data_IF_239878805079
#
_entry.id   IF_239878805079
#
_cell.length_a   1.000
_cell.length_b   1.000
_cell.length_c   1.000
_cell.angle_alpha   90.00
_cell.angle_beta   90.00
_cell.angle_gamma   90.00
#
_symmetry.space_group_name_H-M   'P 1'
#
loop_
_entity.id
_entity.type
_entity.pdbx_description
1 polymer ?
#
# COMPACT_ATOMS: atom_id res chain seq x y z
N UNK A 1 -27.69 0.92 25.22
CA UNK A 1 -26.87 0.00 24.30
C UNK A 1 -27.62 -0.08 23.66
N UNK A 2 -26.77 0.75 22.48
CA UNK A 2 -26.84 1.12 21.11
C UNK A 2 -25.81 0.46 19.85
N UNK A 3 -26.39 -0.39 19.31
CA UNK A 3 -25.55 -1.49 18.04
C UNK A 3 -24.65 -0.62 17.56
N UNK A 4 -23.81 -0.85 16.96
CA UNK A 4 -22.29 -0.41 16.29
C UNK A 4 -22.93 -0.54 15.17
N UNK A 5 -23.01 0.09 14.08
CA UNK A 5 -22.61 -0.14 12.49
C UNK A 5 -21.10 0.80 12.43
N UNK A 6 -20.32 -0.01 12.76
CA UNK A 6 -19.23 -0.40 11.85
C UNK A 6 -19.30 -0.08 10.19
N UNK A 7 -18.26 0.47 9.95
CA UNK A 7 -17.98 0.17 8.69
C UNK A 7 -17.16 -0.89 8.23
N UNK A 8 -18.11 -2.04 8.26
CA UNK A 8 -17.19 -3.34 8.02
C UNK A 8 -16.19 -2.98 8.02
N UNK A 9 -14.62 -3.58 8.07
CA UNK A 9 -13.65 -3.69 7.78
C UNK A 9 -13.48 -5.36 7.19
N UNK A 10 -13.82 -5.50 5.82
CA UNK A 10 -13.48 -6.18 4.72
C UNK A 10 -11.89 -6.47 4.91
N UNK A 11 -11.14 -7.15 6.13
CA UNK A 11 -10.14 -7.66 5.99
C UNK A 11 -8.95 -6.95 5.69
N UNK A 12 -8.73 -5.74 6.22
CA UNK A 12 -8.04 -4.77 6.18
C UNK A 12 -6.35 -4.65 6.56
N UNK A 13 -5.88 -5.51 7.05
CA UNK A 13 -4.78 -5.74 7.91
C UNK A 13 -3.52 -5.87 7.01
N UNK A 14 -2.32 -5.16 6.78
CA UNK A 14 -1.19 -5.10 6.17
C UNK A 14 -1.35 -4.41 4.99
N UNK A 15 -2.27 -4.11 3.95
CA UNK A 15 -2.49 -3.25 2.67
C UNK A 15 -1.92 -2.00 2.70
N UNK A 16 -1.71 -1.45 4.11
CA UNK A 16 -1.08 -0.13 4.07
C UNK A 16 0.50 -0.67 4.00
N UNK A 17 0.79 -1.98 4.26
CA UNK A 17 2.31 -2.36 4.21
C UNK A 17 2.68 -2.85 2.73
N UNK A 18 1.71 -3.01 1.52
CA UNK A 18 1.91 -3.14 0.38
C UNK A 18 2.32 -2.44 -0.55
N UNK A 19 2.31 -0.98 -0.59
CA UNK A 19 3.76 0.41 -0.63
C UNK A 19 4.63 -0.20 0.30
N UNK A 20 4.75 -0.84 1.13
CA UNK A 20 6.17 -1.76 1.94
C UNK A 20 6.59 -0.67 3.11
N UNK A 21 7.32 -0.98 4.14
CA UNK A 21 7.84 0.10 5.11
C UNK A 21 8.60 0.98 4.58
N UNK A 22 8.07 1.68 3.26
CA UNK A 22 8.43 2.59 2.42
C UNK A 22 7.86 4.18 2.20
N UNK A 23 6.53 4.24 3.73
CA UNK A 23 5.55 4.83 3.77
C UNK A 23 6.21 5.31 5.33
N UNK A 24 6.66 6.81 4.42
CA UNK A 24 7.31 8.17 5.36
C UNK A 24 6.24 8.93 6.21
N UNK A 25 4.67 8.89 5.42
CA UNK A 25 3.97 9.32 6.26
C UNK A 25 1.81 8.40 5.57
N UNK A 26 1.41 8.48 6.36
CA UNK A 26 -0.28 7.88 6.21
C UNK A 26 -0.90 9.25 6.59
N UNK A 27 -1.61 9.57 5.42
CA UNK A 27 -2.52 10.31 5.29
C UNK A 27 -3.90 9.69 5.28
N UNK A 28 -4.55 9.94 6.34
CA UNK A 28 -5.86 9.64 6.38
C UNK A 28 -7.08 10.36 6.14
N UNK A 29 -7.57 10.72 5.51
CA UNK A 29 -8.60 11.88 4.76
C UNK A 29 -10.08 11.94 5.63
N UNK A 30 -9.94 12.78 6.41
CA UNK A 30 -11.33 13.07 7.29
C UNK A 30 -12.43 14.32 6.99
N UNK A 31 -13.70 14.01 6.96
CA UNK A 31 -14.88 14.96 6.54
C UNK A 31 -14.91 16.23 7.60
N UNK A 32 -14.51 16.31 8.98
CA UNK A 32 -14.46 17.22 10.04
C UNK A 32 -16.15 17.06 10.54
N UNK A 33 -16.54 16.54 10.40
CA UNK A 33 -17.92 16.45 11.19
C UNK A 33 -17.73 16.26 12.57
N UNK A 34 -18.68 17.10 13.59
CA UNK A 34 -18.77 16.52 15.13
C UNK A 34 -20.04 15.96 14.89
N UNK A 35 -19.86 14.62 15.41
CA UNK A 35 -20.79 13.89 15.68
C UNK A 35 -20.52 12.17 16.03
N UNK A 36 -21.23 11.44 16.16
CA UNK A 36 -20.74 10.33 17.43
C UNK A 36 -20.76 9.13 15.96
N UNK A 37 -19.49 8.77 15.92
CA UNK A 37 -18.74 7.91 15.72
C UNK A 37 -16.83 7.70 15.98
N UNK A 38 -15.95 6.93 15.64
CA UNK A 38 -14.71 7.13 16.76
C UNK A 38 -13.66 7.78 16.26
N UNK A 39 -14.35 8.63 14.46
CA UNK A 39 -13.36 9.59 14.10
C UNK A 39 -13.84 11.11 14.65
N UNK A 40 -13.80 11.39 16.05
CA UNK A 40 -14.65 12.33 16.46
C UNK A 40 -12.94 13.55 16.42
N UNK A 41 -13.15 14.80 16.08
CA UNK A 41 -12.34 16.10 16.00
C UNK A 41 -12.34 16.76 16.95
N UNK A 42 -11.45 16.52 17.84
CA UNK A 42 -11.12 17.37 19.02
C UNK A 42 -10.29 18.32 18.86
N UNK A 43 -10.78 19.76 19.05
CA UNK A 43 -10.06 20.92 18.56
C UNK A 43 -9.42 21.34 19.56
N UNK A 44 -8.79 20.71 20.91
CA UNK A 44 -7.70 20.60 21.82
C UNK A 44 -6.79 19.88 21.56
N UNK A 45 -6.64 18.54 20.62
CA UNK A 45 -5.82 17.93 20.78
C UNK A 45 -5.19 18.42 19.19
N UNK A 46 -5.59 19.94 19.21
CA UNK A 46 -4.67 20.57 17.63
C UNK A 46 -3.23 20.84 18.60
N UNK A 47 -2.86 20.70 19.71
CA UNK A 47 -0.97 20.68 20.47
C UNK A 47 -0.72 19.34 20.26
N UNK A 48 -0.81 18.34 19.74
CA UNK A 48 -0.10 17.45 19.72
C UNK A 48 -0.21 17.51 18.32
N UNK A 49 0.86 17.93 17.42
CA UNK A 49 1.62 17.17 16.84
C UNK A 49 2.49 16.32 17.86
N UNK A 50 2.20 15.34 17.93
CA UNK A 50 3.14 14.36 18.62
C UNK A 50 3.81 13.68 17.17
N UNK A 51 5.17 13.53 17.34
CA UNK A 51 5.89 12.45 16.22
C UNK A 51 4.84 11.82 16.81
N UNK A 52 3.81 10.58 16.05
CA UNK A 52 4.08 9.38 16.69
C UNK A 52 4.70 8.84 15.95
N UNK A 53 5.31 7.62 16.55
CA UNK A 53 6.66 7.21 15.89
C UNK A 53 5.88 6.31 14.25
N UNK A 54 4.73 6.18 14.39
CA UNK A 54 4.01 5.77 13.27
C UNK A 54 3.73 6.59 12.25
N UNK A 55 4.38 8.01 11.69
CA UNK A 55 4.36 8.82 10.61
C UNK A 55 2.78 9.07 10.18
N UNK A 56 1.70 8.28 11.30
CA UNK A 56 0.61 8.98 10.73
C UNK A 56 -0.01 10.76 10.59
N UNK A 57 -0.39 10.70 9.59
CA UNK A 57 -0.92 12.53 9.25
C UNK A 57 -2.21 12.78 9.02
N UNK A 58 -3.20 13.36 10.18
CA UNK A 58 -4.31 13.90 9.85
C UNK A 58 -4.37 14.97 9.72
N UNK A 59 -5.21 16.04 8.70
CA UNK A 59 -5.36 16.85 8.19
C UNK A 59 -6.85 17.34 7.98
N UNK A 60 -7.61 18.07 8.55
CA UNK A 60 -9.09 18.34 8.39
C UNK A 60 -9.03 20.06 7.54
N UNK A 61 -9.71 20.78 6.61
CA UNK A 61 -10.60 19.89 5.64
C UNK A 61 -9.93 19.59 4.28
N UNK A 62 -10.64 20.32 3.35
CA UNK A 62 -10.06 19.59 2.06
C UNK A 62 -8.94 20.66 1.63
N UNK A 63 -7.95 21.37 1.89
CA UNK A 63 -6.90 22.31 1.38
C UNK A 63 -5.94 21.78 1.51
N UNK A 64 -5.47 21.59 -0.20
CA UNK A 64 -4.01 20.72 -0.38
C UNK A 64 -2.73 21.87 0.59
N UNK A 65 -2.74 23.53 0.30
CA UNK A 65 -1.92 23.72 1.13
C UNK A 65 -1.77 23.76 2.90
N UNK A 66 -2.67 23.01 3.14
CA UNK A 66 -2.72 22.78 4.76
C UNK A 66 -1.94 21.36 4.95
N UNK A 67 -2.44 20.26 4.05
CA UNK A 67 -1.71 19.33 3.52
C UNK A 67 -0.58 19.15 3.30
N UNK A 68 -0.03 20.21 2.21
CA UNK A 68 1.35 20.40 1.96
C UNK A 68 2.52 20.56 3.11
N UNK A 69 1.76 21.75 3.89
CA UNK A 69 2.38 22.18 5.43
C UNK A 69 2.99 21.02 6.04
N UNK A 70 1.96 20.09 6.32
CA UNK A 70 2.07 19.13 6.99
C UNK A 70 2.86 17.50 6.67
N UNK A 71 3.09 17.85 5.34
CA UNK A 71 4.02 16.49 4.83
C UNK A 71 5.56 17.28 4.79
N UNK A 72 5.81 18.80 4.99
CA UNK A 72 6.87 19.18 4.90
C UNK A 72 7.68 19.04 6.27
N UNK A 73 6.94 18.14 7.21
CA UNK A 73 7.10 17.87 8.69
C UNK A 73 7.22 16.32 9.26
N UNK A 74 7.03 15.76 7.94
CA UNK A 74 7.17 14.44 7.92
C UNK A 74 8.74 13.97 7.65
N UNK A 75 9.15 12.72 7.85
CA UNK A 75 10.16 12.17 7.02
C UNK A 75 10.24 12.07 6.01
N UNK A 76 11.45 12.54 5.23
CA UNK A 76 11.38 12.49 3.15
C UNK A 76 10.84 11.11 2.99
N UNK A 77 10.42 11.08 1.92
CA UNK A 77 9.75 9.74 1.01
C UNK A 77 8.65 9.43 0.81
N UNK A 78 7.92 8.70 0.52
CA UNK A 78 6.79 7.85 -0.59
C UNK A 78 5.62 8.45 0.73
N UNK A 79 4.05 8.92 0.20
CA UNK A 79 2.94 8.55 1.38
C UNK A 79 2.12 7.68 0.86
N UNK A 80 1.63 7.40 1.71
CA UNK A 80 0.34 6.54 1.10
C UNK A 80 -0.80 7.75 1.64
N UNK A 81 -1.74 7.67 0.66
CA UNK A 81 -3.02 8.49 0.99
C UNK A 81 -4.08 7.47 1.01
N UNK A 82 -4.82 7.57 2.43
CA UNK A 82 -5.63 6.20 2.45
C UNK A 82 -6.94 5.89 1.56
N UNK A 83 -7.79 4.70 1.93
CA UNK A 83 -8.89 4.78 1.00
C UNK A 83 -9.94 5.89 1.19
N UNK A 84 -10.60 6.17 0.03
CA UNK A 84 -11.37 7.18 -0.42
C UNK A 84 -13.07 6.71 0.20
N UNK A 85 -13.71 6.95 0.53
CA UNK A 85 -15.04 6.91 0.82
C UNK A 85 -15.89 7.95 -0.74
N UNK A 86 -16.79 7.28 -1.45
CA UNK A 86 -17.78 7.63 -2.44
C UNK A 86 -18.56 8.92 -1.89
N UNK A 87 -18.39 9.11 -0.28
CA UNK A 87 -18.57 10.51 0.26
C UNK A 87 -18.11 11.88 -0.07
N UNK A 88 -18.53 12.69 -0.64
CA UNK A 88 -18.19 13.49 -1.51
C UNK A 88 -16.82 14.55 -0.69
N UNK A 89 -17.18 14.76 0.84
CA UNK A 89 -16.63 15.10 1.67
C UNK A 89 -14.87 14.35 1.77
N UNK A 90 -15.17 13.11 1.86
CA UNK A 90 -14.21 12.07 2.08
C UNK A 90 -13.48 12.36 0.48
N UNK A 91 -14.34 12.66 -0.12
CA UNK A 91 -13.32 12.47 -1.54
C UNK A 91 -12.40 13.42 -2.11
N UNK A 92 -13.51 14.75 -1.54
CA UNK A 92 -12.34 15.70 -1.77
C UNK A 92 -11.04 16.22 -1.00
N UNK A 93 -11.26 15.12 0.72
CA UNK A 93 -10.12 14.95 1.58
C UNK A 93 -9.04 14.61 0.41
N UNK A 94 -9.65 13.55 0.36
CA UNK A 94 -8.46 12.22 -0.16
C UNK A 94 -7.70 13.03 -1.32
N UNK A 95 -8.22 13.67 -2.35
CA UNK A 95 -7.72 14.39 -3.45
C UNK A 95 -6.67 15.62 -2.77
N UNK A 96 -7.43 16.46 -1.60
CA UNK A 96 -6.29 17.68 -1.21
C UNK A 96 -4.62 16.76 -0.48
N UNK A 97 -5.46 16.05 -0.08
CA UNK A 97 -4.14 15.24 0.63
C UNK A 97 -3.02 14.99 -0.28
N UNK A 98 -4.05 13.91 -1.93
CA UNK A 98 -2.68 13.51 -2.35
C UNK A 98 -1.99 14.71 -2.93
N UNK A 99 -2.90 15.74 -3.52
CA UNK A 99 -2.12 16.95 -4.32
C UNK A 99 -1.66 17.66 -3.35
N UNK A 100 -1.72 18.08 -2.10
CA UNK A 100 -0.62 18.57 -1.09
C UNK A 100 0.66 17.74 -0.88
N UNK A 101 0.60 16.61 -1.16
CA UNK A 101 1.93 15.31 -0.88
C UNK A 101 2.84 15.99 -2.13
N UNK A 102 1.77 15.75 -3.23
CA UNK A 102 2.55 16.01 -4.49
C UNK A 102 3.08 17.67 -5.06
N UNK A 103 2.56 18.37 -4.13
CA UNK A 103 3.18 19.95 -4.12
C UNK A 103 4.00 20.30 -3.23
N UNK A 104 4.21 18.92 -1.93
CA UNK A 104 5.32 18.83 -1.10
C UNK A 104 6.72 18.06 -1.96
N UNK A 105 6.68 17.98 -3.24
CA UNK A 105 7.40 16.67 -3.40
C UNK A 105 7.82 15.64 -3.35
N UNK A 106 6.51 14.82 -2.73
CA UNK A 106 6.81 13.86 -2.18
C UNK A 106 5.95 12.54 -3.55
N UNK A 107 6.80 11.26 -3.46
CA UNK A 107 5.79 10.08 -3.90
C UNK A 107 5.15 9.82 -3.47
N UNK A 108 3.97 9.65 -4.28
CA UNK A 108 2.32 9.17 -3.73
C UNK A 108 2.22 8.06 -3.95
N UNK A 109 1.07 7.09 -2.77
CA UNK A 109 0.48 5.66 -3.20
C UNK A 109 -0.75 6.34 -3.32
N UNK A 110 -1.92 5.99 -3.83
CA UNK A 110 -3.60 6.14 -3.64
C UNK A 110 -3.84 4.89 -3.32
N UNK A 111 -4.57 4.99 -2.25
CA UNK A 111 -4.98 3.30 -1.95
C UNK A 111 -6.38 3.54 -2.11
N UNK A 112 -7.21 2.46 -3.09
CA UNK A 112 -8.77 2.88 -3.40
C UNK A 112 -9.20 4.33 -3.75
N UNK A 113 -8.82 5.11 -5.08
CA UNK A 113 -8.79 6.18 -4.83
C UNK A 113 -10.59 6.27 -5.89
N UNK A 114 -11.12 7.12 -4.85
CA UNK A 114 -12.73 6.89 -6.07
C UNK A 114 -12.52 8.56 -6.66
N UNK A 115 -11.48 9.31 -6.35
CA UNK A 115 -10.88 10.57 -7.08
C UNK A 115 -10.21 10.84 -7.47
N UNK A 116 -9.44 11.49 -8.73
CA UNK A 116 -8.03 11.64 -9.36
C UNK A 116 -7.84 13.16 -8.88
N UNK A 117 -6.16 13.53 -8.35
CA UNK A 117 -6.00 14.50 -8.67
C UNK A 117 -6.11 15.27 -9.84
N UNK A 118 -6.20 16.23 -10.06
CA UNK A 118 -6.78 17.06 -10.93
C UNK A 118 -5.53 17.82 -12.08
N UNK A 119 -4.38 17.86 -11.73
CA UNK A 119 -3.39 18.46 -12.19
C UNK A 119 -1.74 17.91 -11.68
N UNK A 120 -1.15 17.49 -12.70
CA UNK A 120 0.57 17.04 -12.59
C UNK A 120 1.24 15.68 -12.09
N UNK A 121 2.11 15.33 -12.43
CA UNK A 121 3.30 14.94 -13.18
C UNK A 121 2.93 13.25 -13.04
N UNK A 122 2.38 12.39 -13.89
CA UNK A 122 2.36 11.10 -13.96
C UNK A 122 3.49 10.28 -13.10
N UNK A 123 4.94 10.57 -12.41
CA UNK A 123 5.36 10.06 -11.77
C UNK A 123 5.49 10.18 -10.65
N UNK A 124 4.69 11.00 -9.98
CA UNK A 124 4.32 11.02 -8.42
C UNK A 124 3.52 10.18 -7.75
N UNK A 125 2.38 9.84 -8.76
CA UNK A 125 1.60 9.03 -8.19
C UNK A 125 1.11 7.54 -8.57
N UNK A 126 0.77 6.19 -7.73
CA UNK A 126 0.56 5.07 -8.29
C UNK A 126 -0.92 4.57 -7.57
N UNK A 127 -1.68 4.09 -8.07
CA UNK A 127 -2.92 3.72 -7.48
C UNK A 127 -2.37 2.21 -7.19
N UNK A 128 -3.35 2.27 -5.97
CA UNK A 128 -3.06 0.41 -5.20
C UNK A 128 -4.83 0.32 -5.05
N UNK A 129 -4.80 -0.59 -5.50
CA UNK A 129 -7.10 -1.04 -5.57
C UNK A 129 -6.74 -2.42 -5.01
N UNK A 130 -7.49 -2.16 -3.43
CA UNK A 130 -7.46 -3.55 -2.87
C UNK A 130 -8.48 -4.23 -3.32
N UNK A 131 -8.45 -5.72 -3.15
CA UNK A 131 -9.46 -7.13 -3.66
C UNK A 131 -10.63 -7.12 -2.51
N UNK A 132 -11.84 -6.98 -2.86
CA UNK A 132 -13.35 -6.77 -1.87
C UNK A 132 -14.14 -7.77 -2.36
N UNK A 133 -14.55 -8.82 -1.80
CA UNK A 133 -15.15 -10.02 -2.32
C UNK A 133 -16.78 -9.12 -2.00
N UNK A 134 -17.47 -9.08 -3.05
CA UNK A 134 -18.93 -8.41 -3.95
C UNK A 134 -19.90 -9.52 -2.53
N UNK A 135 -20.69 -8.97 -1.83
CA UNK A 135 -22.14 -9.45 -0.82
C UNK A 135 -23.04 -9.05 -2.00
N UNK A 136 -23.28 -8.42 -2.96
CA UNK A 136 -24.33 -7.64 -3.66
C UNK A 136 -24.67 -8.39 -4.76
N UNK A 137 -23.59 -9.34 -5.52
CA UNK A 137 -23.91 -10.24 -6.74
C UNK A 137 -24.94 -11.24 -6.78
N UNK A 138 -26.04 -10.81 -6.63
CA UNK A 138 -27.25 -11.83 -6.98
C UNK A 138 -27.48 -11.65 -8.42
N UNK A 139 -25.78 -11.19 -8.99
CA UNK A 139 -25.97 -10.97 -10.38
C UNK A 139 -24.66 -10.19 -10.55
N UNK A 140 -23.46 -10.49 -11.66
CA UNK A 140 -22.23 -10.16 -11.98
C UNK A 140 -21.89 -9.04 -11.88
N UNK A 141 -22.12 -7.73 -11.67
CA UNK A 141 -22.41 -6.67 -12.51
C UNK A 141 -22.12 -5.18 -11.46
N UNK A 142 -22.51 -5.50 -10.00
CA UNK A 142 -22.83 -3.88 -9.68
C UNK A 142 -21.42 -3.47 -8.36
N UNK A 143 -20.90 -4.08 -7.99
CA UNK A 143 -19.75 -3.35 -7.49
C UNK A 143 -18.52 -3.85 -8.22
N UNK A 144 -17.92 -4.77 -9.07
CA UNK A 144 -17.23 -4.99 -9.92
C UNK A 144 -16.91 -3.92 -11.01
N UNK A 145 -18.16 -2.80 -11.09
CA UNK A 145 -18.44 -1.82 -12.24
C UNK A 145 -17.56 -0.58 -11.28
N UNK A 146 -17.66 -0.63 -9.91
CA UNK A 146 -16.95 0.74 -9.31
C UNK A 146 -15.54 0.61 -9.12
N UNK A 147 -15.17 -0.62 -8.81
CA UNK A 147 -13.79 -1.16 -8.81
C UNK A 147 -13.13 -0.57 -10.22
N UNK A 148 -13.81 -1.44 -11.24
CA UNK A 148 -12.94 -1.04 -12.62
C UNK A 148 -13.64 0.05 -12.68
N UNK A 149 -14.28 1.05 -12.69
CA UNK A 149 -14.41 2.38 -13.46
C UNK A 149 -13.35 3.30 -12.44
N UNK A 150 -12.70 2.96 -11.60
CA UNK A 150 -12.10 3.37 -10.91
C UNK A 150 -10.78 3.41 -11.16
N UNK A 151 -10.61 1.89 -11.47
CA UNK A 151 -9.02 1.57 -12.03
C UNK A 151 -8.95 2.10 -13.07
N UNK A 152 -9.71 2.00 -14.74
CA UNK A 152 -9.53 2.21 -15.96
C UNK A 152 -9.35 4.14 -16.13
N UNK A 153 -10.13 4.93 -15.08
CA UNK A 153 -10.01 5.80 -15.02
C UNK A 153 -8.86 6.38 -14.68
N UNK A 154 -7.77 5.58 -13.80
CA UNK A 154 -6.44 5.96 -12.93
C UNK A 154 -5.67 5.61 -14.32
N UNK A 155 -5.71 4.45 -15.09
CA UNK A 155 -5.41 4.20 -16.30
C UNK A 155 -5.24 4.85 -17.36
N UNK A 156 -6.13 5.64 -17.44
CA UNK A 156 -6.95 7.12 -18.38
C UNK A 156 -6.22 7.95 -18.12
N UNK A 157 -6.40 8.38 -17.16
CA UNK A 157 -5.37 9.64 -16.26
C UNK A 157 -3.76 9.49 -16.31
N UNK A 158 -3.15 8.11 -17.01
CA UNK A 158 -2.05 7.65 -17.15
C UNK A 158 -1.37 7.56 -15.78
N UNK A 159 -1.79 7.25 -14.78
CA UNK A 159 -1.62 7.02 -13.23
C UNK A 159 -1.45 5.13 -12.90
N UNK A 160 -0.13 4.87 -13.20
CA UNK A 160 0.18 3.85 -12.93
C UNK A 160 -0.64 2.66 -11.51
N UNK A 161 -1.55 1.77 -12.04
CA UNK A 161 -2.32 1.06 -11.38
C UNK A 161 -2.04 -0.49 -11.16
N UNK A 162 -2.39 -1.33 -10.11
CA UNK A 162 -2.50 -2.64 -9.83
C UNK A 162 -3.68 -2.65 -8.33
N UNK A 163 -3.61 -4.16 -8.57
CA UNK A 163 -4.36 -4.61 -7.33
C UNK A 163 -3.51 -4.86 -6.66
N UNK A 164 -4.15 -5.13 -5.20
CA UNK A 164 -3.25 -5.97 -4.01
C UNK A 164 -4.38 -6.89 -3.52
N UNK A 165 -3.92 -7.81 -3.12
CA UNK A 165 -4.67 -9.46 -2.93
C UNK A 165 -4.29 -10.31 -1.97
N UNK A 166 -5.48 -9.94 -0.94
CA UNK A 166 -5.31 -10.71 0.31
C UNK A 166 -4.98 -12.14 0.26
N UNK A 167 -3.93 -12.71 0.37
CA UNK A 167 -3.25 -14.22 1.48
C UNK A 167 -4.17 -14.82 2.04
N UNK A 168 -4.93 -15.48 1.85
CA UNK A 168 -5.63 -15.82 3.42
C UNK A 168 -6.22 -17.50 3.00
N UNK A 169 -5.72 -18.23 3.95
CA UNK A 169 -5.59 -19.61 4.37
C UNK A 169 -7.14 -20.67 3.87
N UNK A 170 -7.53 -21.00 2.57
CA UNK A 170 -8.58 -21.01 2.19
C UNK A 170 -9.53 -20.33 2.05
N UNK A 171 -9.28 -19.70 1.55
CA UNK A 171 -10.34 -18.45 1.20
C UNK A 171 -9.75 -17.67 0.00
N UNK A 172 -8.67 -17.01 -0.27
CA UNK A 172 -8.11 -16.23 -1.38
C UNK A 172 -6.54 -17.11 -1.97
N UNK A 173 -5.98 -17.91 -1.55
CA UNK A 173 -4.78 -18.89 -2.16
C UNK A 173 -4.93 -20.01 -3.00
N UNK A 174 -6.46 -19.79 -2.94
CA UNK A 174 -7.09 -21.29 -4.35
C UNK A 174 -6.71 -20.91 -5.74
N UNK A 175 -5.96 -21.40 -5.96
CA UNK A 175 -5.00 -21.26 -7.73
C UNK A 175 -6.57 -20.96 -9.17
N UNK A 176 -7.40 -21.24 -8.75
CA UNK A 176 -8.74 -21.19 -9.90
C UNK A 176 -9.06 -19.43 -9.38
N UNK A 177 -9.25 -19.31 -7.84
CA UNK A 177 -9.65 -17.79 -7.49
C UNK A 177 -8.42 -16.78 -8.15
N UNK A 178 -7.26 -17.06 -7.61
CA UNK A 178 -6.14 -16.31 -7.74
C UNK A 178 -5.55 -16.13 -9.75
N UNK A 179 -6.13 -16.96 -10.78
CA UNK A 179 -5.62 -17.38 -12.00
C UNK A 179 -7.16 -16.01 -12.37
N UNK A 180 -7.73 -16.43 -12.02
CA UNK A 180 -9.41 -15.41 -12.74
C UNK A 180 -8.79 -14.32 -12.23
N UNK A 181 -8.54 -13.32 -10.92
CA UNK A 181 -7.73 -12.28 -10.68
C UNK A 181 -6.81 -11.61 -11.16
N UNK A 182 -5.87 -12.52 -11.29
CA UNK A 182 -4.61 -12.19 -12.09
C UNK A 182 -4.64 -12.01 -13.61
N UNK A 183 -5.19 -12.90 -14.33
CA UNK A 183 -6.03 -12.31 -15.84
C UNK A 183 -6.95 -11.14 -15.85
N UNK A 184 -7.55 -11.25 -15.04
CA UNK A 184 -8.66 -10.16 -15.23
C UNK A 184 -7.80 -8.72 -14.71
N UNK A 185 -6.81 -8.51 -13.92
CA UNK A 185 -5.98 -7.51 -14.04
C UNK A 185 -5.11 -7.15 -14.73
N UNK A 186 -4.46 -8.25 -15.48
CA UNK A 186 -3.73 -8.36 -16.61
C UNK A 186 -4.17 -7.73 -18.01
N UNK A 187 -5.51 -8.31 -18.30
CA UNK A 187 -6.17 -8.04 -19.18
C UNK A 187 -6.75 -6.24 -19.34
N UNK A 188 -6.97 -5.84 -17.64
CA UNK A 188 -6.86 -4.14 -17.47
C UNK A 188 -6.08 -3.44 -17.83
N UNK A 189 -4.92 -3.79 -18.03
CA UNK A 189 -3.33 -3.24 -18.21
C UNK A 189 -3.20 -3.08 -16.92
N UNK A 190 -3.03 -3.45 -16.18
CA UNK A 190 -2.60 -3.60 -14.47
C UNK A 190 -1.01 -3.59 -14.92
N UNK A 191 -0.34 -2.65 -13.91
CA UNK A 191 1.02 -2.85 -13.47
C UNK A 191 2.16 -3.43 -13.01
N UNK A 192 1.07 -3.76 -12.58
CA UNK A 192 1.39 -4.99 -10.83
C UNK A 192 0.29 -5.40 -10.12
N UNK A 193 0.37 -6.79 -9.38
CA UNK A 193 -0.71 -6.97 -8.64
C UNK A 193 0.37 -7.60 -6.98
N UNK A 194 0.17 -7.48 -6.30
CA UNK A 194 0.97 -7.65 -4.87
C UNK A 194 0.13 -8.16 -4.28
N UNK A 195 0.25 -9.78 -3.49
CA UNK A 195 0.03 -10.39 -2.57
C UNK A 195 -0.01 -9.25 -0.97
N UNK A 196 -1.31 -9.80 -0.52
CA UNK A 196 -1.38 -9.47 1.39
C UNK A 196 -1.38 -10.34 2.02
N UNK A 197 -0.23 -10.52 2.61
CA UNK A 197 -0.42 -11.73 4.41
C UNK A 197 -1.13 -11.33 4.77
N UNK A 198 -2.41 -12.12 5.05
CA UNK A 198 -2.87 -11.53 6.35
C UNK A 198 -2.33 -12.15 7.84
N UNK A 199 -2.47 -11.17 9.17
CA UNK A 199 -2.03 -11.67 10.28
C UNK A 199 -2.48 -12.70 11.03
N UNK A 200 -1.65 -13.79 11.49
CA UNK A 200 -1.56 -14.72 11.53
C UNK A 200 -2.26 -14.73 13.44
N UNK A 201 -3.30 -14.25 14.01
CA UNK A 201 -3.97 -13.56 15.01
C UNK A 201 -5.13 -14.24 15.24
N UNK A 202 -5.93 -14.41 16.81
CA UNK A 202 -7.04 -14.63 16.85
C UNK A 202 -8.09 -13.43 16.15
N UNK A 203 -7.65 -12.31 16.30
CA UNK A 203 -8.75 -11.08 15.89
C UNK A 203 -8.76 -11.18 14.72
N UNK A 204 -7.67 -11.06 13.89
CA UNK A 204 -7.23 -11.63 12.36
C UNK A 204 -8.39 -12.98 11.57
N UNK A 205 -8.04 -14.11 12.33
CA UNK A 205 -9.04 -14.87 12.68
C UNK A 205 -10.21 -14.73 12.80
N UNK A 206 -11.24 -14.56 13.36
CA UNK A 206 -12.77 -14.05 13.96
C UNK A 206 -12.87 -13.27 13.09
N UNK A 207 -12.24 -11.91 12.37
CA UNK A 207 -13.25 -10.80 11.56
C UNK A 207 -12.61 -11.63 9.72
N UNK A 208 -11.79 -12.62 9.45
CA UNK A 208 -12.03 -13.24 8.47
C UNK A 208 -13.29 -14.33 8.25
N UNK A 209 -13.94 -14.96 9.63
CA UNK A 209 -14.71 -15.91 9.47
C UNK A 209 -16.33 -15.25 9.43
N UNK A 210 -15.89 -13.88 10.27
CA UNK A 210 -17.52 -13.21 10.32
C UNK A 210 -17.45 -12.69 8.96
N UNK A 211 -16.19 -12.13 8.22
CA UNK A 211 -16.45 -11.94 6.98
C UNK A 211 -16.98 -12.87 5.88
N UNK A 212 -16.60 -13.87 5.95
CA UNK A 212 -16.75 -15.20 5.15
C UNK A 212 -17.87 -15.62 5.02
N UNK A 213 -18.42 -15.53 6.44
CA UNK A 213 -19.52 -15.68 6.67
C UNK A 213 -21.44 -14.89 5.93
N UNK A 214 -20.45 -13.82 6.01
CA UNK A 214 -21.35 -12.89 5.14
C UNK A 214 -21.37 -13.06 3.84
N UNK A 215 -20.14 -12.97 3.30
CA UNK A 215 -20.16 -13.16 1.63
C UNK A 215 -20.57 -14.92 0.97
N UNK A 216 -20.35 -15.76 1.83
CA UNK A 216 -20.58 -17.41 2.06
C UNK A 216 -21.17 -18.17 2.95
N UNK A 217 -22.18 -17.75 3.27
CA UNK A 217 -22.58 -18.51 4.69
C UNK A 217 -22.58 -19.73 4.50
N UNK A 218 -22.95 -20.73 3.49
CA UNK A 218 -23.11 -22.17 3.31
C UNK A 218 -21.54 -22.37 3.17
N UNK A 219 -20.55 -21.75 3.08
CA UNK A 219 -19.09 -22.55 2.92
C UNK A 219 -18.29 -21.78 4.45
N UNK A 220 -19.20 -21.44 5.79
CA UNK A 220 -18.56 -20.64 6.82
C UNK A 220 -18.09 -21.24 7.52
N UNK A 221 -19.14 -22.54 7.68
CA UNK A 221 -18.29 -23.48 8.72
C UNK A 221 -17.11 -24.41 8.64
N UNK A 222 -17.67 -24.60 7.03
CA UNK A 222 -16.20 -25.61 6.86
C UNK A 222 -15.05 -24.33 6.60
N UNK A 223 -14.96 -22.92 6.34
CA UNK A 223 -14.28 -22.33 6.08
C UNK A 223 -13.09 -21.98 7.70
N UNK A 224 -14.41 -22.02 8.85
CA UNK A 224 -14.06 -21.76 10.48
C UNK A 224 -13.38 -23.18 10.89
N UNK A 225 -13.44 -24.36 10.66
CA UNK A 225 -12.40 -25.47 10.76
C UNK A 225 -11.33 -25.12 9.93
N UNK A 226 -11.20 -25.02 9.00
CA UNK A 226 -9.97 -24.87 7.91
C UNK A 226 -8.85 -23.86 8.63
N UNK A 227 -9.50 -22.43 8.78
CA UNK A 227 -8.57 -21.30 9.28
C UNK A 227 -8.35 -21.53 10.72
N UNK A 228 -9.04 -22.06 11.49
CA UNK A 228 -8.35 -22.48 12.96
C UNK A 228 -7.75 -23.61 13.37
N UNK A 229 -7.26 -24.63 12.08
CA UNK A 229 -6.99 -26.47 12.28
C UNK A 229 -5.98 -25.79 11.12
N UNK A 230 -5.44 -25.28 10.39
CA UNK A 230 -4.26 -25.41 9.64
C UNK A 230 -3.30 -24.74 9.47
N UNK A 231 -1.99 -25.33 9.33
CA UNK A 231 -0.66 -24.66 9.70
C UNK A 231 -0.57 -23.39 8.67
N UNK A 232 -0.97 -22.14 9.19
CA UNK A 232 -1.02 -20.71 8.33
C UNK A 232 0.38 -20.67 8.01
N UNK A 233 1.52 -20.73 8.68
CA UNK A 233 2.56 -20.53 8.16
C UNK A 233 2.92 -21.11 6.88
N UNK A 234 3.06 -22.45 6.86
CA UNK A 234 2.79 -23.07 5.34
C UNK A 234 2.04 -22.66 4.59
N UNK A 235 0.51 -22.03 4.85
CA UNK A 235 -0.37 -22.20 3.67
C UNK A 235 -0.17 -21.02 3.41
N UNK A 236 0.57 -19.89 4.05
CA UNK A 236 0.72 -18.22 3.60
C UNK A 236 1.63 -18.23 2.21
N UNK A 237 2.89 -19.30 2.87
CA UNK A 237 4.15 -19.20 1.88
C UNK A 237 4.08 -20.06 0.43
N UNK A 238 3.11 -20.82 1.05
CA UNK A 238 2.33 -21.80 -0.53
C UNK A 238 1.73 -20.93 -1.19
N UNK A 239 0.72 -19.89 -0.78
CA UNK A 239 0.18 -18.42 -1.65
C UNK A 239 0.53 -18.03 -2.18
N UNK A 240 1.89 -17.58 -1.59
CA UNK A 240 2.61 -16.35 -1.45
C UNK A 240 3.23 -17.18 -3.36
N UNK A 241 3.78 -17.92 -2.99
CA UNK A 241 4.64 -18.92 -4.11
C UNK A 241 4.13 -19.13 -5.22
N UNK A 242 2.65 -19.67 -5.00
CA UNK A 242 1.72 -19.45 -6.58
C UNK A 242 1.25 -18.61 -6.67
N UNK A 243 0.95 -17.22 -6.06
CA UNK A 243 0.58 -16.03 -6.35
C UNK A 243 2.17 -15.24 -7.20
N UNK A 244 3.11 -15.70 -6.99
CA UNK A 244 4.38 -14.92 -7.71
C UNK A 244 4.78 -16.06 -9.36
N UNK A 245 4.27 -16.90 -9.01
CA UNK A 245 4.15 -18.12 -9.58
C UNK A 245 3.22 -17.35 -11.50
N UNK A 246 1.94 -17.43 -10.46
CA UNK A 246 0.95 -16.64 -11.65
C UNK A 246 1.10 -15.43 -12.23
N UNK A 247 1.54 -14.44 -11.38
CA UNK A 247 1.86 -13.06 -11.58
C UNK A 247 3.02 -12.86 -12.60
N UNK A 248 3.63 -14.24 -12.48
CA UNK A 248 5.01 -13.89 -13.29
C UNK A 248 4.68 -14.49 -14.86
N UNK A 249 3.90 -15.32 -14.96
CA UNK A 249 3.62 -16.10 -15.94
C UNK A 249 2.62 -14.82 -17.03
N UNK A 250 2.19 -14.15 -16.12
CA UNK A 250 0.92 -12.66 -16.70
C UNK A 250 1.39 -11.37 -17.33
N UNK A 251 3.15 -11.42 -16.79
CA UNK A 251 3.87 -10.66 -16.94
C UNK A 251 3.87 -9.49 -15.84
N UNK A 252 2.94 -9.72 -14.84
CA UNK A 252 2.48 -8.68 -13.62
C UNK A 252 3.70 -8.51 -12.75
N UNK A 253 4.06 -7.09 -12.49
CA UNK A 253 5.19 -6.86 -11.25
C UNK A 253 4.60 -7.63 -9.98
N UNK A 254 5.33 -8.24 -8.87
CA UNK A 254 4.48 -8.87 -7.72
C UNK A 254 4.59 -7.55 -6.68
N UNK A 255 5.29 -6.17 -7.05
CA UNK A 255 5.27 -4.92 -6.16
C UNK A 255 4.62 -3.93 -6.44
N UNK A 256 4.10 -2.94 -6.33
CA UNK A 256 3.93 -1.67 -6.86
C UNK A 256 4.75 -0.75 -6.84
N UNK A 257 5.14 -0.66 -8.50
CA UNK A 257 6.22 0.33 -8.77
C UNK A 257 6.37 1.42 -7.71
N UNK A 258 7.54 2.22 -7.84
CA UNK A 258 8.08 3.02 -6.84
C UNK A 258 7.37 4.38 -7.48
N UNK A 259 6.90 5.22 -6.78
CA UNK A 259 6.50 6.66 -7.45
C UNK A 259 7.63 7.74 -7.03
N UNK A 260 8.03 8.56 -7.96
CA UNK A 260 9.19 9.48 -7.71
C UNK A 260 8.64 10.81 -7.68
N UNK A 261 8.46 11.38 -6.27
CA UNK A 261 8.30 12.86 -5.85
C UNK A 261 9.81 13.87 -6.91
N UNK A 262 9.03 15.04 -6.89
CA UNK A 262 9.37 15.93 -7.32
C UNK A 262 11.18 16.65 -6.61
N UNK A 263 10.51 16.31 -4.99
CA UNK A 263 11.51 16.40 -4.03
C UNK A 263 12.34 15.12 -4.10
N UNK A 264 12.90 14.03 -4.19
CA UNK A 264 12.77 12.82 -4.14
C UNK A 264 14.31 12.67 -5.29
N UNK A 265 15.56 12.18 -5.04
CA UNK A 265 16.84 12.36 -5.76
C UNK A 265 16.04 10.91 -6.59
N UNK A 266 16.06 10.78 -7.67
CA UNK A 266 15.94 9.60 -8.78
C UNK A 266 16.51 8.43 -8.44
N UNK A 267 17.87 8.91 -8.21
CA UNK A 267 18.58 7.47 -7.86
C UNK A 267 18.72 6.68 -6.56
N UNK A 268 17.97 7.62 -5.84
CA UNK A 268 18.07 7.22 -3.94
C UNK A 268 16.81 6.58 -4.06
N UNK A 269 15.37 6.62 -5.32
CA UNK A 269 14.35 6.15 -5.19
C UNK A 269 14.30 5.12 -5.92
N UNK A 270 14.99 4.85 -7.30
CA UNK A 270 16.16 3.66 -8.01
C UNK A 270 16.63 2.50 -7.03
N UNK A 271 17.52 3.10 -6.47
CA UNK A 271 18.12 2.26 -5.65
C UNK A 271 17.38 1.42 -3.95
N UNK A 272 16.52 2.58 -3.75
CA UNK A 272 15.83 1.69 -2.55
C UNK A 272 14.91 0.67 -3.08
N UNK A 273 14.18 1.52 -4.31
CA UNK A 273 13.18 0.08 -5.01
C UNK A 273 13.85 -0.95 -5.35
N UNK A 274 15.40 -1.55 -5.86
CA UNK A 274 16.10 -2.16 -6.12
C UNK A 274 16.61 -3.22 -4.99
N UNK A 275 16.41 -2.29 -3.90
CA UNK A 275 16.85 -3.37 -2.07
C UNK A 275 15.50 -3.88 -1.61
N UNK A 276 14.34 -3.19 -2.11
CA UNK A 276 13.00 -3.72 -1.39
C UNK A 276 12.34 -5.28 -3.00
N UNK A 277 12.87 -4.86 -3.77
CA UNK A 277 12.64 -5.85 -4.92
C UNK A 277 13.46 -7.53 -4.49
N UNK A 278 14.94 -6.87 -3.67
CA UNK A 278 15.86 -7.86 -3.43
C UNK A 278 14.98 -8.75 -2.17
N UNK A 279 14.60 -7.77 -1.34
CA UNK A 279 14.42 -8.38 0.23
C UNK A 279 13.21 -9.50 0.04
N UNK A 280 11.75 -8.90 -1.35
CA UNK A 280 11.30 -9.99 -1.20
C UNK A 280 11.42 -11.31 -1.88
N UNK A 281 12.93 -11.39 -2.67
CA UNK A 281 13.64 -12.60 -3.15
C UNK A 281 13.57 -13.63 -1.99
N UNK A 282 14.44 -12.94 -1.30
CA UNK A 282 14.83 -13.41 0.46
C UNK A 282 13.70 -14.28 1.24
N UNK A 283 13.24 -14.72 0.72
CA UNK A 283 12.01 -15.75 1.31
C UNK A 283 12.13 -16.52 2.83
N UNK A 284 13.62 -16.68 2.17
CA UNK A 284 13.91 -17.33 3.92
C UNK A 284 14.87 -17.16 4.95
N UNK A 285 15.56 -15.83 4.13
CA UNK A 285 16.42 -15.25 5.09
C UNK A 285 15.50 -13.81 5.51
N UNK A 286 14.17 -13.82 6.39
CA UNK A 286 13.82 -12.48 7.33
C UNK A 286 14.72 -12.01 7.60
N UNK A 287 15.64 -12.17 8.76
CA UNK A 287 16.97 -10.87 8.77
C UNK A 287 17.19 -10.45 8.08
N UNK A 288 17.51 -11.01 7.07
CA UNK A 288 18.61 -10.28 5.73
C UNK A 288 17.61 -9.35 4.97
N UNK A 289 16.29 -9.83 4.70
CA UNK A 289 15.16 -9.04 3.93
C UNK A 289 14.46 -8.04 5.20
N UNK A 290 14.63 -7.88 6.30
CA UNK A 290 14.33 -6.81 7.17
C UNK A 290 15.49 -6.01 6.79
N UNK A 291 16.98 -6.19 7.02
CA UNK A 291 17.78 -5.62 6.85
C UNK A 291 17.97 -4.60 5.80
N UNK A 292 17.59 -5.11 4.59
CA UNK A 292 17.47 -4.70 3.38
C UNK A 292 16.15 -3.69 3.51
N UNK A 293 15.00 -3.79 3.97
CA UNK A 293 14.12 -3.09 3.84
C UNK A 293 14.80 -1.65 4.68
N UNK A 294 15.21 -2.04 5.66
CA UNK A 294 15.79 -1.17 6.58
C UNK A 294 16.75 -0.12 5.78
N UNK A 295 18.01 -0.39 5.20
CA UNK A 295 18.43 0.28 4.22
C UNK A 295 17.57 0.62 2.92
N UNK A 296 16.98 0.56 2.60
CA UNK A 296 16.03 1.20 1.43
C UNK A 296 15.24 2.17 2.42
N UNK A 297 14.76 2.22 3.64
CA UNK A 297 14.01 3.21 4.20
C UNK A 297 15.06 4.35 4.56
N UNK A 298 16.47 3.99 4.97
CA UNK A 298 17.03 5.09 5.68
C UNK A 298 17.77 5.60 4.24
N UNK A 299 18.13 5.04 3.18
CA UNK A 299 18.25 6.27 1.70
C UNK A 299 17.16 7.06 1.62
N UNK A 300 15.76 6.69 2.04
CA UNK A 300 14.86 7.50 1.64
C UNK A 300 14.72 8.80 3.24
N UNK A 301 14.91 8.56 4.41
CA UNK A 301 14.76 9.43 5.06
C UNK A 301 16.08 10.47 5.05
N UNK A 302 17.47 9.66 4.58
CA UNK A 302 18.22 10.80 4.53
C UNK A 302 18.28 12.26 3.46
N UNK A 303 17.20 11.88 2.83
CA UNK A 303 16.65 14.00 2.27
C UNK A 303 18.08 14.25 1.24
N UNK A 304 18.93 13.56 0.92
CA UNK A 304 20.03 13.97 0.45
C UNK A 304 20.55 12.97 -0.73
N UNK A 305 20.85 13.67 -1.17
CA UNK A 305 20.82 12.87 -2.99
C UNK A 305 22.84 11.97 -2.84
N UNK A 306 22.26 10.40 -2.61
CA UNK A 306 23.52 9.96 -2.24
C UNK A 306 24.35 9.59 -3.36
N UNK A 307 23.57 9.54 -4.54
CA UNK A 307 24.35 9.40 -5.59
C UNK A 307 26.06 9.44 -5.44
N UNK A 308 26.14 10.94 -5.34
CA UNK A 308 27.52 11.47 -5.71
C UNK A 308 28.38 11.04 -4.33
N UNK A 309 27.53 10.34 -3.18
CA UNK A 309 28.49 10.14 -2.14
C UNK A 309 29.16 8.61 -2.49
N UNK A 310 28.22 8.01 -2.91
CA UNK A 310 28.77 6.74 -3.99
C UNK A 310 29.85 6.86 -5.02
N UNK A 311 30.03 7.79 -5.82
CA UNK A 311 30.76 7.87 -6.54
C UNK A 311 32.20 8.50 -6.40
N UNK A 312 32.24 9.01 -5.16
CA UNK A 312 33.16 9.05 -4.29
C UNK A 312 34.02 8.25 -3.51
N UNK A 313 33.30 7.49 -3.47
CA UNK A 313 33.63 5.84 -2.84
C UNK A 313 33.75 5.99 -1.18
N UNK A 314 33.33 7.46 -0.65
CA UNK A 314 32.82 7.22 0.69
C UNK A 314 31.23 6.80 1.09
N UNK A 315 30.47 6.17 0.55
CA UNK A 315 29.11 5.75 1.32
C UNK A 315 29.04 4.80 2.68
N UNK A 316 30.49 3.63 1.76
CA UNK A 316 30.58 2.62 3.14
C UNK A 316 30.94 3.75 4.82
N UNK A 317 31.43 5.08 4.62
CA UNK A 317 31.22 5.96 6.29
C UNK A 317 30.03 6.50 6.62
N UNK A 318 28.76 6.46 5.55
CA UNK A 318 27.14 7.23 6.06
C UNK A 318 26.39 6.36 5.76
N UNK A 319 26.57 4.67 5.35
CA UNK A 319 25.82 3.81 5.74
C UNK A 319 25.44 3.26 6.86
N UNK A 320 24.66 2.72 7.69
CA UNK A 320 24.82 2.46 8.92
C UNK A 320 25.12 0.51 8.62
N UNK A 321 24.50 0.00 7.64
CA UNK A 321 24.21 -1.13 7.75
C UNK A 321 25.50 -1.82 6.86
N UNK A 322 26.60 -1.83 7.52
CA UNK A 322 28.20 -2.19 7.30
C UNK A 322 28.19 -3.64 6.02
N UNK A 323 27.17 -4.55 6.69
CA UNK A 323 26.61 -5.76 6.15
C UNK A 323 26.08 -5.78 4.76
N UNK A 324 25.77 -4.87 4.00
CA UNK A 324 24.88 -4.84 3.22
C UNK A 324 25.22 -3.23 2.14
N UNK A 325 26.27 -2.40 2.54
CA UNK A 325 27.56 -1.75 2.16
C UNK A 325 27.25 -1.75 0.28
N UNK A 326 28.13 -2.95 0.02
CA UNK A 326 28.26 -3.28 -1.37
C UNK A 326 27.33 -3.43 -1.82
N UNK A 327 26.20 -4.20 -1.77
CA UNK A 327 24.61 -4.60 -2.43
C UNK A 327 24.11 -3.21 -2.91
N UNK A 328 23.71 -2.50 -1.21
CA UNK A 328 23.18 -0.84 -1.72
C UNK A 328 24.20 -0.03 -2.65
N UNK A 329 25.37 -0.09 -2.70
CA UNK A 329 26.23 0.27 -3.86
C UNK A 329 25.65 0.30 -5.18
N UNK A 330 25.91 -1.10 -5.09
CA UNK A 330 25.69 -2.11 -6.28
C UNK A 330 24.34 -1.63 -6.92
N UNK A 331 23.09 -1.41 -6.13
CA UNK A 331 21.70 -0.80 -6.23
C UNK A 331 21.93 0.31 -7.19
N UNK A 332 22.77 1.60 -6.74
CA UNK A 332 22.99 2.88 -6.84
C UNK A 332 23.88 2.83 -8.70
N UNK A 333 25.26 1.78 -8.63
CA UNK A 333 25.24 1.45 -10.20
C UNK A 333 24.17 1.21 -10.98
N UNK A 334 23.42 0.30 -10.84
CA UNK A 334 22.38 -0.45 -11.87
C UNK A 334 21.70 0.50 -12.01
N UNK A 335 21.10 1.70 -11.63
CA UNK A 335 19.89 2.49 -12.17
C UNK A 335 20.88 3.37 -13.45
N UNK A 336 22.69 3.31 -13.38
CA UNK A 336 22.78 4.51 -14.89
C UNK A 336 22.65 3.77 -15.70
N UNK A 337 22.47 2.29 -15.97
CA UNK A 337 23.30 1.10 -17.16
C UNK A 337 21.34 0.88 -17.90
N UNK A 338 20.53 1.52 -17.48
CA UNK A 338 18.50 1.64 -18.30
C UNK A 338 19.12 3.12 -18.45
#
# INVERSE_FOLDING_TARGET
>A
MIEYEEAKALVRPRESEVGGRRIAAHAVPYSGEVGGTPFRFDPLERRLAERRPSGRVAVGPADPAAWERAFARCPAGPVLVGPASPVEEIRGAHVAAAEGAARSGRAVYLLDPVGLPSSSPQRAFVALFAWTPDPGAGGEEALDSMFERAFEKALEAGIPAGGLFPIVPGWTDEPELLEKYLSRLSAAGAVFAAPVPVSDDGDARRILVEARARFEPAAADRFFEKIHHSDWPASIKEGLRLFRTQAARLGLAVLPRRPVGAGEPPDNSAAAARLEERAQELEEDEHRAALLHAAARWIDESGRDLAPVVREGNFAKVFPFGALTAEAEAAFRAVRTR
#
